data_IF_771544050930
#
_entry.id   IF_771544050930
#
_cell.length_a   1.000
_cell.length_b   1.000
_cell.length_c   1.000
_cell.angle_alpha   90.00
_cell.angle_beta   90.00
_cell.angle_gamma   90.00
#
_symmetry.space_group_name_H-M   'P 1'
#
loop_
_entity.id
_entity.type
_entity.pdbx_description
1 polymer ?
#
# COMPACT_ATOMS: atom_id res chain seq x y z
N UNK A 1 15.41 16.29 8.18
CA UNK A 1 14.56 15.94 9.37
C UNK A 1 13.30 15.60 9.06
N UNK A 2 12.65 14.31 9.92
CA UNK A 2 11.43 14.16 9.90
C UNK A 2 10.48 14.65 10.61
N UNK A 3 9.08 14.79 10.40
CA UNK A 3 8.23 15.54 11.44
C UNK A 3 8.33 14.15 12.64
N UNK A 4 8.44 14.59 13.94
CA UNK A 4 7.87 14.11 15.18
C UNK A 4 6.66 13.16 15.30
N UNK A 5 5.10 13.69 15.08
CA UNK A 5 4.33 12.99 14.59
C UNK A 5 4.05 12.96 13.40
N UNK A 6 3.92 11.85 13.17
CA UNK A 6 3.18 11.24 11.83
C UNK A 6 1.66 11.50 12.31
N UNK A 7 0.42 12.27 11.33
CA UNK A 7 -0.38 12.49 11.04
C UNK A 7 -1.41 11.31 11.18
N UNK A 8 -2.11 10.83 11.45
CA UNK A 8 -3.60 9.95 11.63
C UNK A 8 -3.50 9.32 9.55
N UNK A 9 -4.36 10.22 9.11
CA UNK A 9 -4.36 9.77 7.64
C UNK A 9 -3.09 8.79 7.34
N UNK A 10 -1.63 9.02 7.51
CA UNK A 10 -0.34 8.55 6.98
C UNK A 10 -0.05 7.23 7.53
N UNK A 11 -0.41 7.42 9.19
CA UNK A 11 -0.56 6.15 9.69
C UNK A 11 -1.56 5.74 9.14
N UNK A 12 -2.68 5.83 8.87
CA UNK A 12 -3.78 4.79 7.95
C UNK A 12 -3.41 3.98 6.79
N UNK A 13 -2.83 5.29 5.88
CA UNK A 13 -2.45 4.41 4.80
C UNK A 13 -1.68 3.20 4.95
N UNK A 14 -0.31 3.97 5.91
CA UNK A 14 0.71 3.10 6.37
C UNK A 14 -0.17 1.41 6.53
N UNK A 15 -0.64 1.68 7.91
CA UNK A 15 -1.46 0.13 8.01
C UNK A 15 -2.01 -0.23 6.87
N UNK A 16 -2.80 0.09 6.24
CA UNK A 16 -3.58 -0.31 4.76
C UNK A 16 -2.74 -0.87 3.91
N UNK A 17 -1.28 -0.48 3.46
CA UNK A 17 -0.63 -1.35 2.76
C UNK A 17 0.23 -1.78 3.28
N UNK A 18 0.33 -1.89 4.29
CA UNK A 18 1.38 -3.21 5.12
C UNK A 18 0.16 -4.10 5.67
N UNK A 19 -1.24 -4.07 5.53
CA UNK A 19 -1.98 -5.22 6.19
C UNK A 19 -2.10 -5.70 4.46
N UNK A 20 -2.17 -5.03 3.51
CA UNK A 20 -1.88 -5.39 1.91
C UNK A 20 -0.91 -6.43 1.65
N UNK A 21 0.14 -6.04 1.91
CA UNK A 21 1.63 -6.76 1.75
C UNK A 21 1.55 -8.14 2.31
N UNK A 22 1.15 -8.29 3.74
CA UNK A 22 0.90 -9.27 4.21
C UNK A 22 0.06 -10.17 3.79
N UNK A 23 -1.17 -9.73 3.32
CA UNK A 23 -2.37 -9.89 3.08
C UNK A 23 -1.85 -10.92 1.81
N UNK A 24 -1.79 -10.23 1.04
CA UNK A 24 -0.87 -10.53 -0.59
C UNK A 24 -0.01 -11.84 -0.59
N UNK A 25 1.30 -11.30 0.52
CA UNK A 25 2.30 -12.78 0.09
C UNK A 25 1.63 -13.79 1.13
N UNK A 26 1.36 -13.96 2.04
CA UNK A 26 0.39 -14.81 2.65
C UNK A 26 -0.98 -15.78 1.60
N UNK A 27 -1.71 -14.87 0.89
CA UNK A 27 -3.03 -15.53 0.08
C UNK A 27 -1.88 -16.48 -1.09
N UNK A 28 -0.95 -15.76 -1.37
CA UNK A 28 -0.32 -16.00 -2.83
C UNK A 28 0.72 -17.19 -2.38
N UNK A 29 1.20 -17.27 -1.69
CA UNK A 29 1.70 -18.48 -0.91
C UNK A 29 0.62 -19.45 -0.50
N UNK A 30 -0.44 -19.47 0.07
CA UNK A 30 -1.08 -20.38 -0.14
C UNK A 30 -2.12 -20.72 -1.31
N UNK A 31 -2.15 -20.21 -2.83
CA UNK A 31 -1.85 -20.61 -4.26
C UNK A 31 -3.45 -19.88 -4.20
N UNK A 32 -4.26 -18.59 -2.81
CA UNK A 32 -5.57 -18.51 -2.91
C UNK A 32 -5.79 -17.32 -3.89
N UNK A 33 -4.74 -16.65 -4.30
CA UNK A 33 -4.69 -15.37 -5.61
C UNK A 33 -3.70 -15.57 -6.11
N UNK A 34 -3.72 -14.83 -7.06
CA UNK A 34 -2.90 -14.07 -8.40
C UNK A 34 -2.95 -12.46 -8.41
N UNK A 35 -1.77 -12.05 -8.05
CA UNK A 35 -1.21 -10.75 -8.31
C UNK A 35 -1.92 -10.04 -9.69
N UNK A 36 -2.56 -8.87 -9.29
CA UNK A 36 -2.88 -8.18 -10.71
C UNK A 36 -2.03 -7.37 -11.43
N UNK A 37 -1.39 -6.73 -10.38
CA UNK A 37 -0.56 -5.40 -10.75
C UNK A 37 0.59 -5.91 -11.21
N UNK A 38 0.36 -5.34 -12.44
CA UNK A 38 1.27 -5.88 -13.92
C UNK A 38 2.70 -5.17 -13.59
N UNK A 39 3.48 -4.57 -12.72
CA UNK A 39 4.77 -4.37 -11.87
C UNK A 39 4.40 -5.24 -11.05
N UNK A 40 3.83 -5.85 -10.07
CA UNK A 40 4.62 -6.63 -8.56
C UNK A 40 4.22 -7.88 -9.45
N UNK A 41 3.30 -8.55 -10.16
CA UNK A 41 2.75 -9.82 -10.78
C UNK A 41 4.65 -10.48 -11.12
N UNK A 42 5.14 -9.69 -11.48
CA UNK A 42 6.24 -10.35 -11.90
C UNK A 42 7.18 -10.78 -11.09
N UNK A 43 7.66 -9.64 -9.94
CA UNK A 43 8.22 -9.73 -8.75
C UNK A 43 7.58 -11.25 -7.79
N UNK A 44 6.23 -11.23 -7.72
CA UNK A 44 5.56 -12.07 -7.10
C UNK A 44 5.97 -14.04 -7.27
N UNK A 45 5.75 -13.66 -8.44
CA UNK A 45 6.19 -14.81 -9.40
C UNK A 45 7.20 -15.57 -9.28
N UNK A 46 8.52 -14.17 -9.40
CA UNK A 46 9.83 -14.67 -8.97
C UNK A 46 10.59 -15.17 -7.66
N UNK A 47 10.07 -14.24 -6.96
CA UNK A 47 10.37 -14.30 -5.53
C UNK A 47 9.00 -13.54 -4.93
N UNK A 48 8.24 -14.54 -3.71
CA UNK A 48 7.66 -13.93 -2.77
C UNK A 48 8.32 -12.84 -1.56
N UNK A 49 9.34 -13.28 -1.37
CA UNK A 49 10.75 -12.49 -0.70
C UNK A 49 11.09 -11.00 -1.10
N UNK A 50 11.16 -11.16 -2.20
CA UNK A 50 11.57 -10.09 -3.59
C UNK A 50 10.10 -9.01 -3.74
N UNK A 51 9.09 -9.78 -3.98
CA UNK A 51 8.20 -8.71 -3.51
C UNK A 51 8.02 -8.32 -2.78
N UNK A 52 7.96 -9.03 -1.43
CA UNK A 52 8.07 -8.27 0.12
C UNK A 52 8.80 -7.35 -0.04
N UNK A 53 10.21 -7.06 -0.22
CA UNK A 53 11.39 -6.58 0.14
C UNK A 53 10.57 -5.00 -1.28
N UNK A 54 10.32 -5.36 -2.12
CA UNK A 54 10.16 -4.26 -3.05
C UNK A 54 9.19 -3.26 -2.27
N UNK A 55 8.04 -3.87 -1.68
CA UNK A 55 6.96 -3.60 -1.79
C UNK A 55 6.85 -2.73 -0.35
N UNK A 56 7.84 -3.36 0.72
CA UNK A 56 8.03 -2.61 1.53
C UNK A 56 8.75 -1.32 1.45
N UNK A 57 9.92 -1.55 0.59
CA UNK A 57 10.74 -0.35 0.51
C UNK A 57 9.95 0.66 -0.17
N UNK A 58 9.16 0.62 -1.24
CA UNK A 58 8.11 1.76 -1.71
C UNK A 58 7.20 2.59 -0.57
N UNK A 59 6.77 1.45 0.62
CA UNK A 59 5.80 1.74 1.51
C UNK A 59 7.16 2.58 2.54
N UNK A 60 8.39 2.30 2.72
CA UNK A 60 9.33 3.44 4.10
C UNK A 60 9.66 4.81 3.03
N UNK A 61 9.64 4.67 1.45
CA UNK A 61 9.49 5.51 0.93
C UNK A 61 8.73 6.57 1.20
N UNK A 62 7.31 5.96 0.36
CA UNK A 62 6.34 6.66 0.46
C UNK A 62 6.15 7.60 2.14
N UNK A 63 6.84 6.34 3.39
CA UNK A 63 6.22 7.00 4.36
C UNK A 63 7.15 8.13 4.85
N UNK A 64 8.83 8.17 4.14
CA UNK A 64 9.58 9.17 4.56
C UNK A 64 9.29 10.28 3.97
N UNK A 65 9.12 10.22 2.42
CA UNK A 65 8.08 11.94 1.55
C UNK A 65 7.44 12.44 2.08
N UNK A 66 6.03 11.51 2.35
CA UNK A 66 4.99 12.21 2.71
C UNK A 66 5.18 12.72 4.41
N UNK A 67 6.60 12.11 5.28
CA UNK A 67 6.82 13.08 6.63
C UNK A 67 8.13 14.65 6.41
N UNK A 68 9.06 13.91 5.73
CA UNK A 68 9.29 14.79 4.85
C UNK A 68 8.58 16.21 4.39
N UNK A 69 7.96 15.90 3.53
CA UNK A 69 7.05 17.26 2.86
C UNK A 69 6.29 17.53 3.58
N UNK A 70 5.42 16.96 4.76
CA UNK A 70 4.72 17.28 5.79
C UNK A 70 4.69 18.22 6.37
N UNK A 71 6.14 18.77 6.45
CA UNK A 71 7.08 19.86 7.07
C UNK A 71 6.75 21.53 5.80
N UNK A 72 6.56 21.11 4.63
CA UNK A 72 5.73 22.56 4.10
C UNK A 72 4.91 22.47 3.48
N UNK A 73 4.43 21.64 3.66
CA UNK A 73 2.53 21.21 3.27
C UNK A 73 1.61 20.20 3.99
N UNK A 74 1.57 20.81 5.15
CA UNK A 74 0.60 19.73 5.77
C UNK A 74 -0.33 19.08 5.88
N UNK A 75 -1.53 20.53 5.19
CA UNK A 75 -3.16 20.15 4.70
C UNK A 75 -3.16 19.17 3.25
N UNK A 76 -1.52 19.46 2.48
CA UNK A 76 -1.78 18.26 1.19
C UNK A 76 -1.47 17.21 1.51
N UNK A 77 -0.32 16.98 2.34
CA UNK A 77 -0.08 15.37 2.74
C UNK A 77 -1.14 14.63 3.45
N UNK A 78 -1.87 15.15 4.03
CA UNK A 78 -3.14 14.74 4.85
C UNK A 78 -4.50 14.53 3.95
N UNK A 79 -4.37 15.44 3.21
CA UNK A 79 -5.67 15.05 1.50
C UNK A 79 -5.02 13.78 0.80
N UNK A 80 -3.91 14.34 0.73
CA UNK A 80 -3.29 12.54 -0.15
C UNK A 80 -3.27 11.46 0.23
N UNK A 81 -3.27 11.13 1.58
CA UNK A 81 -3.34 10.08 2.23
C UNK A 81 -4.44 9.76 2.43
N UNK A 82 -5.53 10.70 2.71
CA UNK A 82 -6.73 10.60 2.88
C UNK A 82 -7.36 9.98 1.30
N UNK A 83 -6.99 10.36 0.32
CA UNK A 83 -7.59 9.88 -1.20
C UNK A 83 -6.93 8.90 -1.40
N UNK A 84 -5.50 8.84 -1.50
CA UNK A 84 -4.92 7.37 -1.61
C UNK A 84 -5.18 5.90 -0.70
N UNK A 85 -5.96 6.62 1.04
CA UNK A 85 -6.69 5.29 1.52
C UNK A 85 -7.93 4.94 1.01
N UNK A 86 -8.57 6.14 0.57
CA UNK A 86 -9.94 5.84 -0.20
C UNK A 86 -9.85 5.26 -1.72
N UNK A 87 -8.91 5.69 -2.28
CA UNK A 87 -8.58 5.17 -3.58
C UNK A 87 -8.11 3.48 -3.34
N UNK A 88 -7.60 3.47 -2.41
CA UNK A 88 -7.07 1.70 -2.47
C UNK A 88 -7.91 1.10 -1.75
N UNK A 89 -9.09 1.44 -0.48
CA UNK A 89 -10.04 0.95 -0.33
C UNK A 89 -11.20 0.50 -1.51
N UNK A 90 -11.76 1.63 -2.51
CA UNK A 90 -12.74 1.60 -3.73
C UNK A 90 -11.89 0.55 -4.39
N UNK A 91 -10.54 0.68 -4.80
CA UNK A 91 -10.23 -0.09 -5.67
C UNK A 91 -10.45 -1.69 -5.12
N UNK A 92 -9.57 -2.23 -3.85
CA UNK A 92 -9.76 -3.59 -3.23
C UNK A 92 -11.63 -4.31 -3.26
N UNK A 93 -11.88 -3.11 -3.05
CA UNK A 93 -13.92 -3.36 -2.84
C UNK A 93 -14.31 -3.66 -4.28
N UNK A 94 -14.27 -2.77 -5.38
CA UNK A 94 -13.96 -2.90 -6.69
C UNK A 94 -13.66 -4.81 -7.01
N UNK A 95 -12.62 -4.69 -6.63
CA UNK A 95 -11.45 -6.14 -7.20
C UNK A 95 -12.18 -7.13 -6.66
N UNK A 96 -12.72 -7.59 -5.35
CA UNK A 96 -13.65 -8.25 -4.23
C UNK A 96 -14.69 -8.63 -5.30
N UNK A 97 -15.67 -7.21 -5.33
CA UNK A 97 -16.90 -7.38 -5.52
C UNK A 97 -16.99 -7.83 -7.36
N UNK A 98 -15.92 -7.56 -8.43
CA UNK A 98 -15.82 -8.35 -9.50
C UNK A 98 -15.36 -9.06 -9.50
N UNK A 99 -14.64 -9.77 -8.46
CA UNK A 99 -14.37 -10.97 -8.42
C UNK A 99 -15.51 -11.99 -8.02
N UNK A 100 -16.30 -11.84 -7.74
CA UNK A 100 -17.75 -12.90 -7.20
C UNK A 100 -18.52 -12.54 -7.87
N UNK A 101 -18.48 -11.64 -8.32
CA UNK A 101 -19.90 -11.27 -9.73
C UNK A 101 -19.57 -11.22 -10.89
N UNK A 102 -18.67 -12.79 -11.26
CA UNK A 102 -17.93 -13.03 -12.92
C UNK A 102 -17.75 -14.28 -12.49
#
# INVERSE_FOLDING_TARGET
>A
MLRARPPVPVLLLMAVGLSDLVLTAVLYEFGLIVELNPLMRPLIQSSTLLFVAVKFATLAAAYVGLQAYGRIEPVFVRRAAWIGTIAYVVLWVGWVAGAHLG
#
